data_IF_428869541886
#
_entry.id   IF_428869541886
#
_cell.length_a   1.000
_cell.length_b   1.000
_cell.length_c   1.000
_cell.angle_alpha   90.00
_cell.angle_beta   90.00
_cell.angle_gamma   90.00
#
_symmetry.space_group_name_H-M   'P 1'
#
loop_
_entity.id
_entity.type
_entity.pdbx_description
1 polymer ?
#
# COMPACT_ATOMS: atom_id res chain seq x y z
N UNK A 1 50.57 -24.77 4.12
CA UNK A 1 49.95 -23.08 4.33
C UNK A 1 48.32 -22.98 4.43
N UNK A 2 48.02 -22.71 5.50
CA UNK A 2 46.14 -22.55 6.14
C UNK A 2 46.03 -21.04 5.71
N UNK A 3 45.60 -20.82 4.73
CA UNK A 3 44.26 -19.65 4.50
C UNK A 3 43.36 -19.55 5.22
N UNK A 4 43.70 -18.61 6.73
CA UNK A 4 42.29 -18.44 7.46
C UNK A 4 41.79 -16.96 6.12
N UNK A 5 40.76 -16.60 5.99
CA UNK A 5 39.83 -16.05 5.18
C UNK A 5 38.97 -15.50 6.80
N UNK A 6 39.80 -14.28 6.98
CA UNK A 6 39.00 -13.36 8.00
C UNK A 6 38.02 -12.83 6.99
N UNK A 7 36.98 -12.88 7.51
CA UNK A 7 35.80 -12.34 7.22
C UNK A 7 35.39 -11.11 7.68
N UNK A 8 36.48 -9.95 6.99
CA UNK A 8 35.92 -8.66 7.16
C UNK A 8 34.87 -8.18 7.73
N UNK A 9 34.45 -7.13 9.08
CA UNK A 9 33.52 -6.63 9.41
C UNK A 9 32.62 -5.84 8.45
N UNK A 10 32.45 -5.89 7.68
CA UNK A 10 32.19 -4.88 6.73
C UNK A 10 30.84 -5.24 5.82
N UNK A 11 29.97 -6.48 6.41
CA UNK A 11 29.06 -7.07 5.71
C UNK A 11 27.85 -7.07 6.94
N UNK A 12 28.17 -6.73 8.27
CA UNK A 12 27.46 -6.63 9.25
C UNK A 12 27.18 -4.82 9.22
N UNK A 13 28.16 -4.78 8.82
CA UNK A 13 27.98 -2.52 8.82
C UNK A 13 26.75 -2.74 7.57
N UNK A 14 26.90 -3.12 6.73
CA UNK A 14 25.83 -2.59 5.48
C UNK A 14 24.67 -3.25 5.47
N UNK A 15 24.67 -4.71 6.25
CA UNK A 15 23.22 -4.91 6.69
C UNK A 15 22.65 -3.92 7.63
N UNK A 16 23.10 -3.91 8.92
CA UNK A 16 22.64 -2.94 9.85
C UNK A 16 22.41 -1.68 8.94
N UNK A 17 22.94 -0.96 7.87
CA UNK A 17 23.09 0.33 7.28
C UNK A 17 21.46 0.47 6.75
N UNK A 18 21.32 -0.67 5.74
CA UNK A 18 20.13 -1.38 5.18
C UNK A 18 18.84 -1.28 6.00
N UNK A 19 19.04 -2.32 7.23
CA UNK A 19 17.63 -1.91 8.42
C UNK A 19 17.00 -0.81 8.74
N UNK A 20 18.14 -0.19 8.89
CA UNK A 20 18.38 1.23 9.62
C UNK A 20 17.10 2.11 8.48
N UNK A 21 17.67 2.01 7.06
CA UNK A 21 17.28 3.12 5.80
C UNK A 21 15.82 2.49 5.91
N UNK A 22 15.80 0.86 6.11
CA UNK A 22 13.96 0.13 5.65
C UNK A 22 13.01 0.82 6.47
N UNK A 23 13.57 0.65 7.77
CA UNK A 23 12.95 1.12 8.92
C UNK A 23 12.89 3.19 8.91
N UNK A 24 13.31 3.27 8.27
CA UNK A 24 12.88 5.32 7.74
C UNK A 24 12.37 5.53 6.94
N UNK A 25 12.41 4.38 5.94
CA UNK A 25 11.25 4.27 4.88
C UNK A 25 10.17 4.05 5.11
N UNK A 26 9.73 2.78 5.96
CA UNK A 26 8.81 2.98 6.22
C UNK A 26 8.18 3.85 7.76
N UNK A 27 8.53 4.40 8.91
CA UNK A 27 8.38 5.26 9.44
C UNK A 27 8.12 6.51 8.31
N UNK A 28 8.34 7.14 6.82
CA UNK A 28 7.82 7.92 6.15
C UNK A 28 6.72 7.88 5.98
N UNK A 29 6.58 6.45 5.27
CA UNK A 29 5.09 5.72 4.70
C UNK A 29 3.90 5.79 6.04
N UNK A 30 4.37 5.87 6.76
CA UNK A 30 3.26 5.80 8.32
C UNK A 30 3.16 7.42 8.29
N UNK A 31 4.19 8.22 8.05
CA UNK A 31 4.08 9.74 8.25
C UNK A 31 2.83 10.32 7.18
N UNK A 32 3.26 9.72 6.13
CA UNK A 32 2.39 9.69 4.78
C UNK A 32 0.77 9.49 5.16
N UNK A 33 0.85 8.09 5.20
CA UNK A 33 -0.51 7.97 5.95
C UNK A 33 -1.78 8.56 6.82
N UNK A 34 -0.49 9.25 8.10
CA UNK A 34 -1.07 10.12 8.83
C UNK A 34 -1.55 11.15 8.48
N UNK A 35 -0.61 11.54 7.56
CA UNK A 35 -1.08 13.10 6.68
C UNK A 35 -1.88 13.07 5.62
N UNK A 36 -2.14 12.02 5.39
CA UNK A 36 -3.34 11.97 4.13
C UNK A 36 -3.94 12.94 4.38
N UNK A 37 -5.24 12.97 5.43
CA UNK A 37 -6.75 14.11 5.57
C UNK A 37 -5.86 15.18 5.63
N UNK A 38 -5.26 15.76 6.30
CA UNK A 38 -4.57 17.30 6.52
C UNK A 38 -4.17 17.52 5.17
N UNK A 39 -3.51 17.26 4.14
CA UNK A 39 -2.87 17.09 2.75
C UNK A 39 -3.73 17.50 1.88
N UNK A 40 -4.94 16.24 2.16
CA UNK A 40 -5.77 16.56 0.94
C UNK A 40 -7.22 17.51 1.07
N UNK A 41 -7.37 18.01 2.02
CA UNK A 41 -8.02 19.01 2.40
C UNK A 41 -7.72 20.14 2.08
N UNK A 42 -6.41 20.30 2.46
CA UNK A 42 -5.90 21.50 1.67
C UNK A 42 -5.69 21.79 0.01
N UNK A 43 -5.50 20.61 -0.35
CA UNK A 43 -5.92 20.58 -1.88
C UNK A 43 -7.51 20.43 -2.51
N UNK A 44 -8.25 20.79 -1.77
CA UNK A 44 -9.32 20.87 -1.84
C UNK A 44 -10.07 22.29 -1.48
N UNK A 45 -9.31 22.73 -0.39
CA UNK A 45 -9.39 24.54 -0.27
C UNK A 45 -8.52 25.19 -1.18
N UNK A 46 -7.00 24.65 -1.79
CA UNK A 46 -6.84 25.69 -2.72
C UNK A 46 -8.36 25.56 -4.11
N UNK A 47 -8.73 24.49 -3.96
CA UNK A 47 -9.69 24.51 -5.56
C UNK A 47 -10.97 25.65 -5.54
N UNK A 48 -11.33 25.38 -3.80
CA UNK A 48 -12.44 26.25 -3.78
C UNK A 48 -11.76 28.00 -3.70
N UNK A 49 -10.42 28.35 -3.18
CA UNK A 49 -10.03 29.38 -3.59
C UNK A 49 -9.85 29.92 -4.60
N UNK A 50 -9.65 29.46 -5.08
CA UNK A 50 -9.17 29.48 -7.20
C UNK A 50 -10.87 29.72 -7.56
N UNK A 51 -12.14 28.28 -7.32
CA UNK A 51 -13.25 28.82 -7.35
C UNK A 51 -13.82 30.11 -7.12
N UNK A 52 -13.35 30.96 -5.78
CA UNK A 52 -13.77 32.51 -5.18
C UNK A 52 -13.36 33.46 -6.16
N UNK A 53 -11.79 33.13 -7.26
CA UNK A 53 -11.38 34.30 -7.47
C UNK A 53 -12.24 34.92 -8.91
N UNK A 54 -12.87 33.88 -9.61
CA UNK A 54 -13.92 34.05 -10.66
C UNK A 54 -14.72 34.60 -10.84
N UNK A 55 -15.17 35.03 -11.59
CA UNK A 55 -16.26 36.10 -12.07
C UNK A 55 -17.47 35.65 -11.71
N UNK A 56 -18.56 36.27 -11.36
CA UNK A 56 -19.58 35.74 -10.91
C UNK A 56 -20.40 34.82 -12.28
N UNK A 57 -20.66 34.94 -13.07
CA UNK A 57 -20.77 34.18 -14.41
C UNK A 57 -20.04 33.14 -14.31
N UNK A 58 -19.02 33.16 -14.41
CA UNK A 58 -18.38 31.69 -14.64
C UNK A 58 -18.60 30.72 -13.29
N UNK A 59 -18.77 31.67 -12.00
CA UNK A 59 -18.85 30.48 -11.16
C UNK A 59 -20.82 30.09 -10.92
N UNK A 60 -21.37 30.59 -11.16
CA UNK A 60 -23.15 30.26 -11.88
C UNK A 60 -22.83 29.06 -12.63
N UNK A 61 -22.02 28.65 -13.11
CA UNK A 61 -21.53 27.40 -14.38
C UNK A 61 -21.14 26.49 -13.58
N UNK A 62 -20.28 26.76 -12.38
CA UNK A 62 -19.89 25.60 -11.62
C UNK A 62 -20.34 25.71 -10.40
N UNK A 63 -21.34 25.82 -10.64
CA UNK A 63 -22.32 24.89 -8.90
C UNK A 63 -22.41 23.85 -8.53
N UNK A 64 -22.26 22.94 -9.84
CA UNK A 64 -22.13 21.53 -9.77
C UNK A 64 -20.71 20.93 -9.09
N UNK A 65 -19.84 21.44 -9.28
CA UNK A 65 -18.48 21.25 -9.47
C UNK A 65 -18.32 21.91 -7.36
N UNK A 66 -18.48 22.76 -7.20
CA UNK A 66 -18.85 23.36 -5.84
C UNK A 66 -19.45 21.88 -4.71
N UNK A 67 -20.34 21.74 -5.42
CA UNK A 67 -21.24 20.36 -4.58
C UNK A 67 -20.13 18.89 -4.77
N UNK A 68 -19.59 18.93 -5.97
CA UNK A 68 -18.30 18.05 -6.45
C UNK A 68 -17.16 18.29 -4.82
N UNK A 69 -16.74 19.52 -4.91
CA UNK A 69 -16.09 19.78 -3.65
C UNK A 69 -16.60 19.03 -2.41
N UNK A 70 -17.52 19.67 -2.56
CA UNK A 70 -17.98 19.61 -0.83
C UNK A 70 -18.21 17.65 -0.74
N UNK A 71 -18.86 17.02 -1.46
CA UNK A 71 -18.83 15.76 -1.81
C UNK A 71 -17.46 14.93 -1.35
N UNK A 72 -16.20 15.47 -2.09
CA UNK A 72 -15.09 14.97 -2.12
C UNK A 72 -14.05 14.91 -0.77
N UNK A 73 -14.69 16.46 0.25
CA UNK A 73 -14.42 16.38 1.65
C UNK A 73 -15.27 15.20 2.33
N UNK A 74 -16.42 15.07 2.76
CA UNK A 74 -16.92 13.89 3.38
C UNK A 74 -16.27 12.39 2.81
N UNK A 75 -16.13 12.19 1.25
CA UNK A 75 -15.23 11.25 1.14
C UNK A 75 -13.94 10.80 1.37
N UNK A 76 -12.82 11.78 2.03
CA UNK A 76 -11.60 12.11 2.47
C UNK A 76 -11.86 12.37 4.08
N UNK A 77 -12.81 12.85 4.30
CA UNK A 77 -12.84 12.30 6.25
C UNK A 77 -13.15 10.66 6.24
N UNK A 78 -14.38 10.24 5.15
CA UNK A 78 -14.60 9.02 5.39
C UNK A 78 -13.38 7.93 5.07
N UNK A 79 -12.45 8.22 4.30
CA UNK A 79 -10.97 7.13 3.81
C UNK A 79 -10.23 7.24 5.03
N UNK A 80 -10.12 8.90 5.74
CA UNK A 80 -9.36 9.16 7.30
C UNK A 80 -9.78 8.18 8.25
N UNK A 81 -11.01 7.95 8.35
CA UNK A 81 -11.56 7.42 9.28
C UNK A 81 -11.24 5.65 9.47
N UNK A 82 -10.58 5.06 8.52
CA UNK A 82 -10.00 3.98 8.40
C UNK A 82 -8.84 3.93 7.94
N UNK A 83 -7.70 4.66 8.00
CA UNK A 83 -6.57 4.41 7.80
C UNK A 83 -5.85 4.20 8.79
N UNK A 84 -6.42 5.06 10.20
CA UNK A 84 -5.80 4.52 11.67
C UNK A 84 -6.03 2.76 11.85
N UNK A 85 -6.94 2.39 11.51
CA UNK A 85 -7.20 0.91 11.54
C UNK A 85 -6.37 -0.09 10.49
N UNK A 86 -5.58 0.15 9.54
CA UNK A 86 -4.75 0.04 8.61
C UNK A 86 -3.69 0.09 9.38
N UNK A 87 -3.31 1.17 9.96
CA UNK A 87 -2.01 1.38 10.20
C UNK A 87 -1.91 0.56 12.20
N UNK A 88 -2.72 0.02 12.97
CA UNK A 88 -3.15 -0.90 14.13
C UNK A 88 -1.71 -0.87 14.57
N UNK A 89 -1.63 -2.22 13.27
CA UNK A 89 -1.11 -3.02 13.66
C UNK A 89 0.72 -2.93 12.55
N UNK A 90 0.53 -2.12 12.31
CA UNK A 90 1.82 -1.16 11.57
C UNK A 90 2.79 -1.03 12.20
N UNK A 91 2.88 -0.69 13.54
CA UNK A 91 3.47 -0.31 14.59
C UNK A 91 4.29 -1.69 15.15
N UNK A 92 3.66 -2.66 15.18
CA UNK A 92 3.93 -4.07 16.02
C UNK A 92 4.79 -5.08 14.93
N UNK A 93 5.06 -3.98 13.73
CA UNK A 93 5.52 -5.19 12.57
C UNK A 93 7.25 -5.45 13.08
N UNK A 94 7.85 -4.02 13.60
CA UNK A 94 9.18 -3.78 14.06
C UNK A 94 9.28 -4.42 15.28
N UNK A 95 8.28 -5.00 16.02
CA UNK A 95 8.44 -5.02 17.11
C UNK A 95 9.38 -5.94 17.39
N UNK A 96 9.42 -7.34 16.73
CA UNK A 96 10.09 -8.68 16.53
C UNK A 96 11.07 -8.15 16.16
N UNK A 97 11.92 -7.01 15.61
CA UNK A 97 13.43 -6.88 14.89
C UNK A 97 14.15 -6.03 15.36
N UNK A 98 13.78 -5.17 16.45
CA UNK A 98 14.02 -4.17 17.29
C UNK A 98 14.13 -3.80 18.22
N UNK A 99 14.23 -5.01 19.32
CA UNK A 99 13.99 -4.97 20.74
C UNK A 99 15.42 -4.24 21.52
N UNK A 100 15.17 -2.99 21.72
CA UNK A 100 16.27 -2.01 22.15
C UNK A 100 16.36 -0.74 21.31
N UNK A 101 16.08 0.41 21.26
CA UNK A 101 16.56 1.17 21.84
C UNK A 101 15.89 2.92 21.95
N UNK A 102 15.69 3.72 22.43
CA UNK A 102 15.19 4.72 22.58
C UNK A 102 15.75 5.51 22.08
N UNK A 103 15.17 6.09 21.14
CA UNK A 103 15.91 7.42 20.39
C UNK A 103 14.78 8.35 19.51
N UNK A 104 14.28 9.19 20.30
CA UNK A 104 13.90 10.32 19.24
C UNK A 104 15.25 10.94 18.44
N UNK A 105 14.58 10.81 17.20
CA UNK A 105 15.60 11.33 16.16
C UNK A 105 14.78 11.95 15.09
N UNK A 106 15.00 13.20 14.53
CA UNK A 106 14.06 14.15 14.31
C UNK A 106 13.30 13.47 12.78
N UNK A 107 12.12 14.33 12.78
CA UNK A 107 11.31 14.08 11.15
C UNK A 107 11.97 15.29 10.36
N UNK A 108 12.76 14.70 9.34
CA UNK A 108 13.11 14.91 8.28
C UNK A 108 12.02 14.59 7.43
N UNK A 109 10.88 15.36 6.71
CA UNK A 109 9.88 15.15 5.52
C UNK A 109 10.68 14.69 4.69
N UNK A 110 10.58 13.45 4.03
CA UNK A 110 10.89 12.53 3.40
C UNK A 110 9.86 12.09 2.47
N UNK A 111 9.79 13.03 1.18
CA UNK A 111 9.00 13.15 0.45
C UNK A 111 8.04 14.75 -0.02
N UNK A 112 8.12 14.84 -1.45
CA UNK A 112 6.95 16.02 -2.15
C UNK A 112 6.12 15.49 -1.44
N UNK A 113 5.14 16.50 -0.63
CA UNK A 113 3.91 16.57 -0.59
C UNK A 113 3.24 15.90 -1.61
N UNK A 114 3.26 16.06 -2.55
CA UNK A 114 1.98 15.69 -3.51
C UNK A 114 2.64 13.90 -3.87
N UNK A 115 3.54 13.44 -4.16
CA UNK A 115 3.98 12.02 -4.18
C UNK A 115 3.46 11.21 -3.17
N UNK A 116 3.79 11.62 -1.67
CA UNK A 116 2.86 10.90 -1.06
C UNK A 116 1.52 10.66 -1.28
N UNK A 117 0.72 11.28 -1.05
CA UNK A 117 -0.43 11.59 -1.30
C UNK A 117 -1.18 10.43 -2.64
N UNK A 118 -0.11 10.50 -3.29
CA UNK A 118 -0.35 9.83 -4.70
C UNK A 118 0.07 8.17 -4.30
N UNK A 119 0.73 7.85 -3.81
CA UNK A 119 1.09 6.44 -2.90
C UNK A 119 -0.18 6.15 -2.19
N UNK A 120 -0.92 6.71 -1.62
CA UNK A 120 -2.16 6.70 -0.40
C UNK A 120 -3.07 6.32 -1.39
N UNK A 121 -3.56 7.40 -2.12
CA UNK A 121 -4.62 7.01 -3.44
C UNK A 121 -4.31 5.33 -3.90
N UNK A 122 -2.98 5.05 -4.38
CA UNK A 122 -2.66 3.95 -4.85
C UNK A 122 -3.42 2.65 -4.35
N UNK A 123 -3.17 2.66 -3.08
CA UNK A 123 -3.33 1.69 -2.06
C UNK A 123 -4.91 1.45 -1.76
N UNK A 124 -5.52 2.91 -1.69
CA UNK A 124 -7.15 2.91 -1.39
C UNK A 124 -8.13 2.09 -3.10
N UNK A 125 -7.41 2.23 -3.97
CA UNK A 125 -7.12 1.94 -5.22
C UNK A 125 -7.31 0.16 -5.34
N UNK A 126 -6.18 -0.35 -4.88
CA UNK A 126 -5.62 -1.27 -4.83
C UNK A 126 -6.72 -2.00 -3.46
N UNK A 127 -7.11 -1.48 -3.09
CA UNK A 127 -8.04 -2.33 -1.54
C UNK A 127 -9.63 -2.31 -2.58
N UNK A 128 -9.95 -1.34 -3.18
CA UNK A 128 -11.19 -1.60 -3.86
C UNK A 128 -10.59 -2.73 -4.84
N UNK A 129 -9.87 -2.96 -5.64
CA UNK A 129 -9.10 -3.91 -6.81
C UNK A 129 -9.57 -5.03 -6.19
N UNK A 130 -8.86 -5.86 -5.07
CA UNK A 130 -8.11 -6.82 -4.71
C UNK A 130 -9.70 -7.43 -3.71
N UNK A 131 -9.99 -6.29 -2.39
CA UNK A 131 -11.20 -6.81 -1.24
C UNK A 131 -12.57 -6.24 -1.27
N UNK A 132 -12.88 -5.57 -2.60
CA UNK A 132 -14.29 -5.09 -2.59
C UNK A 132 -15.25 -5.93 -3.35
N UNK A 133 -16.23 -5.70 -3.53
CA UNK A 133 -17.24 -6.83 -4.59
C UNK A 133 -17.10 -6.03 -5.71
N UNK A 134 -16.49 -4.33 -5.75
CA UNK A 134 -16.43 -3.53 -6.88
C UNK A 134 -15.59 -4.03 -7.91
N UNK A 135 -14.45 -4.36 -6.75
CA UNK A 135 -13.36 -4.98 -7.65
C UNK A 135 -13.79 -6.24 -8.22
N UNK A 136 -14.67 -7.08 -8.24
CA UNK A 136 -15.06 -8.53 -9.20
C UNK A 136 -14.81 -8.50 -9.72
N UNK A 137 -15.44 -7.61 -11.30
CA UNK A 137 -15.12 -7.82 -12.39
C UNK A 137 -14.09 -7.50 -12.67
N UNK A 138 -13.02 -7.08 -12.64
CA UNK A 138 -11.66 -6.73 -13.07
C UNK A 138 -10.85 -7.94 -12.41
N UNK A 139 -11.39 -8.41 -10.92
CA UNK A 139 -10.52 -9.84 -10.63
C UNK A 139 -11.29 -11.15 -11.58
N UNK A 140 -12.19 -11.03 -11.99
CA UNK A 140 -12.61 -11.89 -13.00
C UNK A 140 -11.71 -12.08 -14.09
N UNK A 141 -11.57 -10.62 -14.64
CA UNK A 141 -10.58 -10.64 -15.56
C UNK A 141 -9.49 -11.16 -16.02
N UNK A 142 -8.89 -10.20 -14.80
CA UNK A 142 -7.21 -10.05 -14.51
C UNK A 142 -7.04 -11.85 -13.83
N UNK A 143 -7.43 -12.19 -12.90
CA UNK A 143 -7.13 -13.51 -12.71
C UNK A 143 -7.61 -14.98 -12.35
N UNK A 144 -8.84 -14.86 -13.39
CA UNK A 144 -9.52 -15.81 -13.98
C UNK A 144 -8.74 -16.55 -14.54
N UNK A 145 -8.25 -15.83 -16.03
CA UNK A 145 -7.36 -16.71 -16.62
C UNK A 145 -6.10 -17.31 -16.11
N UNK A 146 -5.72 -16.60 -15.02
CA UNK A 146 -4.37 -17.23 -14.71
C UNK A 146 -4.52 -18.84 -13.81
N UNK A 147 -5.75 -18.20 -12.83
CA UNK A 147 -6.28 -19.59 -12.22
C UNK A 147 -6.91 -20.91 -13.23
N UNK A 148 -7.52 -20.33 -14.04
CA UNK A 148 -7.99 -21.60 -14.73
C UNK A 148 -6.64 -22.07 -14.98
N UNK A 149 -5.51 -21.27 -15.65
CA UNK A 149 -4.25 -21.97 -16.43
C UNK A 149 -3.73 -22.96 -15.45
N UNK A 150 -3.54 -22.44 -13.82
CA UNK A 150 -2.68 -23.18 -12.91
C UNK A 150 -3.81 -24.50 -12.41
N UNK A 151 -5.27 -24.41 -12.94
CA UNK A 151 -5.79 -25.91 -12.56
C UNK A 151 -5.90 -26.27 -13.59
N UNK A 152 -5.74 -26.35 -15.18
CA UNK A 152 -5.92 -27.03 -16.01
C UNK A 152 -4.39 -27.61 -16.35
N UNK A 153 -3.74 -27.05 -15.71
CA UNK A 153 -1.77 -27.94 -15.55
C UNK A 153 -1.74 -28.78 -14.03
N UNK A 154 -2.73 -28.54 -13.28
CA UNK A 154 -2.41 -29.09 -11.61
C UNK A 154 -3.86 -29.73 -11.55
N UNK A 155 -4.34 -30.74 -12.03
CA UNK A 155 -5.91 -30.97 -12.14
C UNK A 155 -6.22 -31.58 -10.76
N UNK A 156 -7.15 -31.88 -9.54
CA UNK A 156 -7.40 -32.15 -8.44
C UNK A 156 -7.37 -33.30 -8.09
N UNK A 157 -7.84 -34.23 -9.20
CA UNK A 157 -8.12 -35.70 -9.69
C UNK A 157 -6.85 -36.37 -9.68
N UNK A 158 -5.68 -36.10 -10.32
CA UNK A 158 -4.28 -36.69 -10.42
C UNK A 158 -3.05 -35.86 -9.40
N UNK A 159 -3.53 -34.26 -9.08
CA UNK A 159 -2.06 -33.99 -8.20
C UNK A 159 -2.70 -33.83 -6.88
N UNK A 160 -1.77 -33.62 -5.88
CA UNK A 160 -2.22 -33.62 -4.57
C UNK A 160 -1.18 -31.97 -4.16
N UNK A 161 -2.43 -31.02 -4.61
CA UNK A 161 -2.34 -29.66 -4.97
C UNK A 161 -1.41 -29.26 -3.41
N UNK A 162 -1.55 -29.95 -2.49
CA UNK A 162 -0.78 -29.25 -1.36
C UNK A 162 0.56 -29.86 -1.54
N UNK A 163 1.39 -30.37 -2.34
CA UNK A 163 2.74 -30.52 -2.74
C UNK A 163 2.75 -29.88 -3.38
N UNK A 164 2.66 -28.56 -4.25
CA UNK A 164 2.53 -27.57 -6.19
C UNK A 164 2.72 -26.44 -5.07
N UNK A 165 4.19 -25.80 -5.38
CA UNK A 165 4.17 -24.54 -4.83
C UNK A 165 4.22 -24.09 -5.60
N UNK A 166 3.66 -22.52 -5.56
CA UNK A 166 3.26 -21.51 -6.40
C UNK A 166 3.82 -20.07 -5.70
N UNK A 167 4.53 -19.62 -6.66
CA UNK A 167 5.14 -18.03 -6.48
C UNK A 167 3.84 -17.15 -7.07
N UNK A 168 3.65 -16.10 -6.53
CA UNK A 168 3.12 -14.59 -6.92
C UNK A 168 3.98 -13.63 -6.44
N UNK A 169 4.65 -12.84 -7.50
CA UNK A 169 5.81 -12.18 -7.57
C UNK A 169 4.68 -11.10 -7.87
N UNK A 170 5.37 -9.70 -7.32
CA UNK A 170 4.21 -8.42 -7.06
C UNK A 170 2.98 -8.91 -6.51
N UNK A 171 3.13 -9.12 -5.45
CA UNK A 171 1.45 -10.23 -5.06
C UNK A 171 0.57 -9.03 -4.77
N UNK A 172 0.71 -7.86 -4.36
CA UNK A 172 0.29 -6.49 -3.77
C UNK A 172 -0.21 -6.67 -2.87
N UNK A 173 -1.70 -6.78 -2.31
CA UNK A 173 -2.53 -6.76 -0.94
C UNK A 173 -2.49 -8.47 -0.95
N UNK A 174 -2.22 -9.63 -2.13
CA UNK A 174 -2.16 -10.33 -1.36
C UNK A 174 -3.69 -11.52 -2.22
N UNK A 175 -4.14 -10.65 -3.06
CA UNK A 175 -5.54 -11.53 -3.24
C UNK A 175 -5.22 -12.49 -4.26
N UNK A 176 -4.75 -11.84 -5.11
CA UNK A 176 -4.46 -13.90 -6.08
C UNK A 176 -3.91 -14.67 -5.30
N UNK A 177 -2.85 -14.63 -4.33
CA UNK A 177 -2.05 -15.50 -4.03
C UNK A 177 -3.28 -16.29 -2.85
N UNK A 178 -3.91 -15.50 -2.34
CA UNK A 178 -5.12 -16.38 -1.45
C UNK A 178 -6.21 -16.70 -1.87
N UNK A 179 -6.13 -16.20 -3.39
CA UNK A 179 -7.48 -17.24 -4.42
C UNK A 179 -6.75 -18.33 -5.23
N UNK A 180 -5.25 -18.34 -4.89
CA UNK A 180 -4.87 -19.69 -5.02
C UNK A 180 -4.52 -21.10 -3.87
N UNK A 181 -4.14 -20.08 -2.53
CA UNK A 181 -3.90 -21.07 -1.66
C UNK A 181 -5.43 -21.44 -1.17
N UNK A 182 -6.05 -20.83 -1.15
CA UNK A 182 -7.45 -21.09 -1.08
C UNK A 182 -8.25 -22.20 -1.73
N UNK A 183 -7.70 -22.76 -2.52
CA UNK A 183 -7.74 -24.18 -3.61
C UNK A 183 -7.11 -25.16 -3.57
N UNK A 184 -5.87 -25.03 -2.38
CA UNK A 184 -5.48 -26.34 -1.85
C UNK A 184 -3.95 -26.19 -2.53
N UNK A 185 -3.83 -25.15 -3.07
CA UNK A 185 -1.86 -25.41 -3.13
C UNK A 185 -1.39 -24.28 -2.38
N UNK A 186 -0.07 -24.66 -2.21
CA UNK A 186 0.79 -24.25 -1.30
C UNK A 186 1.33 -22.71 -2.17
N UNK A 187 1.07 -21.55 -1.77
CA UNK A 187 1.47 -20.55 -2.68
C UNK A 187 1.89 -19.02 -1.31
N UNK A 188 3.01 -18.52 -2.37
CA UNK A 188 3.79 -17.43 -1.36
C UNK A 188 3.42 -16.04 -2.34
N UNK A 189 3.11 -14.99 -1.89
CA UNK A 189 2.98 -13.90 -2.51
C UNK A 189 4.62 -13.23 -2.30
N UNK A 190 5.44 -12.40 -3.12
CA UNK A 190 6.65 -11.81 -2.92
C UNK A 190 5.62 -9.97 -2.96
#
# INVERSE_FOLDING_TARGET
IIIIQVKKYSKMSSEMNGATEERFYFLSVIHTFKSYREQSLLRIRHKERCLETLPYHHKKWLTRYKEDLESFKKCIEKNSDFLPIVLEHAHTIFDNVYCSEGTSHSEQQIGTLSEGLDKVQSVFKQLMRDWSDLGAPERKQCYGPIIDEIFDNFPDDKFDRSNINILVPGAGLGRLAFEIASKGFSCQGN
#
